data_IF_313507483932
#
_entry.id   IF_313507483932
#
_cell.length_a   1.000
_cell.length_b   1.000
_cell.length_c   1.000
_cell.angle_alpha   90.00
_cell.angle_beta   90.00
_cell.angle_gamma   90.00
#
_symmetry.space_group_name_H-M   'P 1'
#
loop_
_entity.id
_entity.type
_entity.pdbx_description
1 polymer ?
#
# COMPACT_ATOMS: atom_id res chain seq x y z
N UNK A 1 -4.62 2.63 20.00
CA UNK A 1 -5.19 3.03 18.63
C UNK A 1 -3.71 3.02 17.79
N UNK A 2 -3.61 2.17 16.72
CA UNK A 2 -2.85 2.14 16.07
C UNK A 2 -3.48 2.25 14.59
N UNK A 3 -4.72 2.37 14.62
CA UNK A 3 -5.52 1.90 12.87
C UNK A 3 -5.36 3.26 12.17
N UNK A 4 -5.11 4.29 13.14
CA UNK A 4 -5.46 5.21 12.30
C UNK A 4 -4.61 5.62 11.32
N UNK A 5 -3.08 5.25 11.81
CA UNK A 5 -1.86 5.36 11.09
C UNK A 5 -2.01 4.49 9.87
N UNK A 6 -2.45 3.30 10.10
CA UNK A 6 -2.36 1.82 8.96
C UNK A 6 -3.48 2.59 8.04
N UNK A 7 -4.63 2.91 8.37
CA UNK A 7 -5.60 3.17 7.30
C UNK A 7 -5.17 4.65 6.33
N UNK A 8 -4.84 5.56 7.06
CA UNK A 8 -3.50 6.98 5.99
C UNK A 8 -2.91 5.97 5.39
N UNK A 9 -2.17 5.05 5.66
CA UNK A 9 -0.82 4.70 4.70
C UNK A 9 -1.84 4.01 3.62
N UNK A 10 -2.82 2.92 3.94
CA UNK A 10 -3.18 2.21 2.93
C UNK A 10 -3.89 3.68 2.24
N UNK A 11 -4.66 4.66 2.49
CA UNK A 11 -5.04 5.38 1.73
C UNK A 11 -3.81 5.99 0.26
N UNK A 12 -3.17 6.21 1.22
CA UNK A 12 -2.31 7.14 0.75
C UNK A 12 -1.42 5.93 -0.86
N UNK A 13 -1.49 4.79 -0.23
CA UNK A 13 -0.82 3.99 -1.15
C UNK A 13 -1.74 3.83 -2.21
N UNK A 14 -3.16 3.41 -2.05
CA UNK A 14 -3.63 3.20 -3.19
C UNK A 14 -3.67 4.75 -4.19
N UNK A 15 -3.97 5.34 -3.41
CA UNK A 15 -4.15 6.77 -4.04
C UNK A 15 -2.54 7.06 -5.36
N UNK A 16 -1.32 6.79 -4.51
CA UNK A 16 0.06 6.92 -5.23
C UNK A 16 0.12 6.05 -6.66
N UNK A 17 -0.21 4.40 -6.49
CA UNK A 17 -0.43 3.58 -7.19
C UNK A 17 -1.77 4.01 -8.50
N UNK A 18 -3.10 4.36 -7.75
CA UNK A 18 -4.21 4.59 -9.00
C UNK A 18 -3.35 5.82 -9.74
N UNK A 19 -2.50 6.62 -9.19
CA UNK A 19 -1.81 7.95 -9.93
C UNK A 19 -0.86 7.92 -11.36
N UNK A 20 -0.29 6.44 -11.03
CA UNK A 20 1.04 6.16 -12.08
C UNK A 20 0.14 4.87 -12.94
N UNK A 21 -1.07 4.87 -12.32
CA UNK A 21 -1.30 3.78 -13.66
C UNK A 21 -1.95 4.89 -15.28
N UNK A 22 -2.12 4.46 -16.36
CA UNK A 22 -2.38 4.66 -17.64
C UNK A 22 -3.36 5.16 -18.56
N UNK A 23 -5.00 4.97 -16.99
CA UNK A 23 -6.19 4.54 -17.47
C UNK A 23 -6.49 6.45 -17.52
N UNK A 24 -7.82 6.74 -18.47
CA UNK A 24 -7.95 8.14 -18.78
C UNK A 24 -8.56 9.13 -18.16
N UNK A 25 -9.03 8.68 -16.94
CA UNK A 25 -9.78 9.71 -15.83
C UNK A 25 -9.31 9.05 -14.56
N UNK A 26 -9.05 9.86 -13.25
CA UNK A 26 -8.60 9.52 -12.08
C UNK A 26 -9.77 8.39 -11.16
N UNK A 27 -10.72 8.59 -11.50
CA UNK A 27 -12.03 7.54 -10.73
C UNK A 27 -11.75 6.47 -11.78
N UNK A 28 -11.78 6.15 -13.44
CA UNK A 28 -10.93 5.00 -13.50
C UNK A 28 -10.27 3.96 -12.72
N UNK A 29 -9.06 5.08 -12.77
CA UNK A 29 -7.40 4.16 -12.10
C UNK A 29 -7.69 4.40 -10.91
N UNK A 30 -8.52 5.08 -10.18
CA UNK A 30 -8.62 4.65 -8.61
C UNK A 30 -10.18 3.49 -8.09
N UNK A 31 -10.84 3.13 -8.99
CA UNK A 31 -12.10 1.84 -9.26
C UNK A 31 -11.17 0.60 -9.92
N UNK A 32 -10.59 0.58 -10.78
CA UNK A 32 -9.46 -0.50 -11.30
C UNK A 32 -8.45 -0.73 -10.02
N UNK A 33 -8.04 0.21 -9.57
CA UNK A 33 -7.20 -0.01 -8.18
C UNK A 33 -7.58 -0.44 -7.28
N UNK A 34 -8.89 -0.48 -6.41
CA UNK A 34 -9.52 -0.74 -5.54
C UNK A 34 -9.91 -2.33 -6.01
N UNK A 35 -10.54 -2.30 -7.12
CA UNK A 35 -10.71 -4.12 -7.68
C UNK A 35 -9.80 -5.00 -7.72
N UNK A 36 -8.33 -4.13 -7.73
CA UNK A 36 -7.21 -5.12 -8.02
C UNK A 36 -7.13 -5.41 -6.61
N UNK A 37 -6.82 -4.39 -5.45
CA UNK A 37 -6.76 -4.66 -3.78
C UNK A 37 -7.35 -5.24 -3.55
N UNK A 38 -8.94 -5.36 -4.00
CA UNK A 38 -9.55 -6.44 -2.96
C UNK A 38 -9.55 -7.83 -3.86
N UNK A 39 -9.15 -7.83 -4.57
CA UNK A 39 -8.05 -9.36 -5.31
C UNK A 39 -7.00 -9.52 -4.48
N UNK A 40 -6.44 -8.73 -3.52
CA UNK A 40 -4.60 -9.07 -3.42
C UNK A 40 -3.89 -8.84 -4.35
N UNK A 41 -4.44 -8.00 -5.55
CA UNK A 41 -3.53 -7.75 -6.42
C UNK A 41 -3.11 -6.34 -6.53
N UNK A 42 -2.12 -5.99 -7.50
CA UNK A 42 -2.35 -4.41 -7.78
C UNK A 42 -0.84 -3.61 -7.19
N UNK A 43 -0.23 -2.62 -7.51
CA UNK A 43 0.81 -1.91 -6.92
C UNK A 43 0.70 -1.63 -5.61
N UNK A 44 -0.79 -0.75 -5.37
CA UNK A 44 -0.79 -0.96 -3.60
C UNK A 44 -0.67 -1.99 -2.45
N UNK A 45 -0.89 -3.41 -3.03
CA UNK A 45 -0.88 -4.29 -2.30
C UNK A 45 0.23 -4.94 -2.47
N UNK A 46 1.20 -4.73 -3.38
CA UNK A 46 2.62 -5.46 -4.18
C UNK A 46 3.90 -4.22 -2.53
N UNK A 47 3.39 -2.84 -2.56
CA UNK A 47 3.77 -2.05 -1.66
C UNK A 47 3.76 -2.87 -0.04
N UNK A 48 2.50 -2.86 -0.10
CA UNK A 48 2.80 -3.26 1.58
C UNK A 48 3.53 -4.59 1.85
N UNK A 49 3.11 -5.71 0.60
CA UNK A 49 3.74 -6.97 0.93
C UNK A 49 5.39 -6.47 0.82
N UNK A 50 5.75 -5.67 0.29
CA UNK A 50 7.41 -5.04 0.22
C UNK A 50 7.73 -4.82 1.93
N UNK A 51 6.90 -3.98 1.79
CA UNK A 51 7.03 -3.22 3.27
C UNK A 51 7.15 -4.30 4.25
N UNK A 52 6.26 -5.24 4.51
CA UNK A 52 6.46 -6.26 5.51
C UNK A 52 7.36 -7.51 5.52
N UNK A 53 7.82 -7.74 4.18
CA UNK A 53 8.82 -8.45 4.40
C UNK A 53 10.09 -7.75 4.64
N UNK A 54 10.47 -6.33 4.37
CA UNK A 54 11.37 -5.58 4.48
C UNK A 54 11.32 -5.54 5.85
N UNK A 55 10.32 -5.01 6.63
CA UNK A 55 10.68 -5.35 8.24
C UNK A 55 10.77 -6.73 8.72
N UNK A 56 10.27 -7.53 8.14
CA UNK A 56 10.63 -8.82 8.56
C UNK A 56 12.07 -8.94 8.82
N UNK A 57 13.00 -8.70 7.71
CA UNK A 57 14.53 -8.85 7.31
C UNK A 57 14.92 -7.98 8.57
N UNK A 58 14.56 -6.73 8.70
CA UNK A 58 15.10 -6.37 9.88
C UNK A 58 14.81 -6.24 11.00
N UNK A 59 14.32 -7.47 10.98
CA UNK A 59 13.53 -7.70 12.73
C UNK A 59 14.87 -7.84 14.06
N UNK A 60 16.03 -8.35 13.49
CA UNK A 60 17.23 -8.41 14.27
C UNK A 60 17.96 -7.11 14.94
N UNK A 61 16.98 -5.59 14.46
CA UNK A 61 17.29 -4.18 14.33
C UNK A 61 16.40 -3.74 15.19
N UNK A 62 14.89 -4.39 15.58
CA UNK A 62 14.14 -4.21 16.47
C UNK A 62 14.36 -3.37 17.75
N UNK A 63 15.65 -3.81 18.32
CA UNK A 63 16.20 -3.69 19.32
C UNK A 63 16.55 -2.28 19.42
N UNK A 64 16.91 -1.61 18.62
CA UNK A 64 17.37 -0.54 18.23
C UNK A 64 15.82 0.83 18.67
N UNK A 65 15.08 0.34 18.61
CA UNK A 65 13.19 1.18 18.91
C UNK A 65 13.36 2.30 20.15
N UNK A 66 13.76 3.20 19.93
CA UNK A 66 13.03 4.47 20.66
C UNK A 66 11.66 4.32 20.78
#
# INVERSE_FOLDING_TARGET
MRSDRAQALAIRWLIDSSRKRGERTMVGRLSAELIDAANNRGNAVKKREDTHKMAEANRAFAHYRW
#
